data_IF_856103705689
#
_entry.id   IF_856103705689
#
_cell.length_a   1.000
_cell.length_b   1.000
_cell.length_c   1.000
_cell.angle_alpha   90.00
_cell.angle_beta   90.00
_cell.angle_gamma   90.00
#
_symmetry.space_group_name_H-M   'P 1'
#
loop_
_entity.id
_entity.type
_entity.pdbx_description
1 polymer ?
#
# COMPACT_ATOMS: atom_id res chain seq x y z
N UNK A 1 2.06 -3.52 11.73
CA UNK A 1 2.14 -5.18 11.76
C UNK A 1 2.05 -5.73 10.56
N UNK A 2 1.08 -5.33 9.74
CA UNK A 2 1.11 -5.96 8.43
C UNK A 2 2.81 -5.86 7.48
N UNK A 3 2.82 -4.96 7.25
CA UNK A 3 4.69 -5.07 6.97
C UNK A 3 5.74 -5.64 7.46
N UNK A 4 5.50 -5.95 9.04
CA UNK A 4 6.39 -6.70 9.86
C UNK A 4 6.13 -8.34 8.83
N UNK A 5 4.24 -8.70 9.49
CA UNK A 5 3.96 -9.79 8.80
C UNK A 5 4.21 -10.57 7.33
N UNK A 6 4.28 -9.80 6.34
CA UNK A 6 5.00 -9.55 5.17
C UNK A 6 6.16 -9.80 5.14
N UNK A 7 6.98 -9.38 5.31
CA UNK A 7 8.63 -9.42 5.75
C UNK A 7 8.92 -10.81 6.01
N UNK A 8 8.33 -10.88 7.34
CA UNK A 8 8.60 -11.84 8.20
C UNK A 8 7.79 -13.35 7.84
N UNK A 9 6.96 -13.96 7.41
CA UNK A 9 6.24 -15.08 7.01
C UNK A 9 5.45 -14.82 5.33
N UNK A 10 6.61 -14.09 4.09
CA UNK A 10 6.27 -13.97 3.12
C UNK A 10 5.65 -15.37 2.49
N UNK A 11 5.93 -16.47 2.76
CA UNK A 11 5.29 -17.58 2.60
C UNK A 11 3.92 -17.98 2.42
N UNK A 12 3.25 -16.68 3.40
CA UNK A 12 2.00 -17.03 3.96
C UNK A 12 1.00 -16.26 3.51
N UNK A 13 1.66 -15.33 2.82
CA UNK A 13 0.79 -14.11 2.11
C UNK A 13 0.84 -14.48 0.67
N UNK A 14 -0.24 -14.25 0.14
CA UNK A 14 -0.15 -14.20 -1.48
C UNK A 14 -0.66 -12.81 -2.42
N UNK A 15 -0.41 -12.10 -0.89
CA UNK A 15 -0.95 -10.79 -1.16
C UNK A 15 -0.88 -9.64 0.13
N UNK A 16 -1.08 -8.54 0.44
CA UNK A 16 -0.76 -7.97 1.48
C UNK A 16 -1.26 -6.28 1.05
N UNK A 17 -1.80 -5.53 2.07
CA UNK A 17 -2.61 -4.46 2.05
C UNK A 17 -2.29 -3.34 2.99
N UNK A 18 -1.49 -1.97 3.15
CA UNK A 18 -1.70 -1.42 4.45
C UNK A 18 -2.91 -0.29 3.93
N UNK A 19 -3.11 0.35 5.18
CA UNK A 19 -4.03 1.56 5.35
C UNK A 19 -3.67 2.85 6.41
N UNK A 20 -3.05 3.83 5.76
CA UNK A 20 -2.66 4.81 6.72
C UNK A 20 -1.46 4.39 7.34
N UNK A 21 -0.19 3.19 6.50
CA UNK A 21 0.39 2.69 7.77
C UNK A 21 1.57 3.25 8.06
N UNK A 22 1.74 2.68 8.93
CA UNK A 22 3.60 3.30 9.79
C UNK A 22 4.49 2.46 9.55
N UNK A 23 5.32 3.21 8.20
CA UNK A 23 6.26 2.62 7.55
C UNK A 23 7.68 3.01 8.52
N UNK A 24 7.99 2.18 9.56
CA UNK A 24 9.20 2.34 9.88
C UNK A 24 10.45 1.62 9.89
N UNK A 25 11.41 2.11 9.51
CA UNK A 25 12.45 0.83 9.54
C UNK A 25 12.79 -0.57 9.63
N UNK A 26 12.53 -0.59 11.02
CA UNK A 26 12.19 -1.90 11.47
C UNK A 26 10.85 -2.37 11.40
N UNK A 27 10.13 -1.80 10.27
CA UNK A 27 9.19 -2.95 10.32
C UNK A 27 9.44 -3.59 8.51
N UNK A 28 10.48 -3.15 7.88
CA UNK A 28 11.05 -3.56 6.32
C UNK A 28 12.89 -4.27 6.55
N UNK A 29 13.03 -3.60 7.44
CA UNK A 29 14.58 -3.89 7.75
C UNK A 29 15.07 -5.25 7.80
N UNK A 30 15.63 -5.67 6.97
CA UNK A 30 16.83 -7.12 6.54
C UNK A 30 15.33 -8.26 6.09
N UNK A 31 14.06 -7.50 5.07
CA UNK A 31 13.54 -8.27 4.31
C UNK A 31 14.17 -9.39 3.27
N UNK A 32 13.62 -10.61 2.61
CA UNK A 32 14.01 -11.30 2.11
C UNK A 32 12.77 -11.01 0.76
N UNK A 33 13.47 -9.83 -0.37
CA UNK A 33 12.59 -9.58 -1.35
C UNK A 33 12.85 -10.54 -2.52
N UNK A 34 13.40 -11.91 -2.30
CA UNK A 34 14.16 -12.36 -3.46
C UNK A 34 12.47 -13.33 -4.45
N UNK A 35 11.16 -13.45 -3.33
CA UNK A 35 10.19 -13.58 -4.25
C UNK A 35 9.19 -12.69 -3.98
N UNK A 36 8.65 -11.41 -4.76
CA UNK A 36 7.96 -10.15 -4.63
C UNK A 36 6.43 -10.77 -4.42
N UNK A 37 5.69 -10.71 -3.45
CA UNK A 37 4.64 -10.48 -2.85
C UNK A 37 3.75 -9.33 -3.40
N UNK A 38 2.49 -9.82 -3.97
CA UNK A 38 1.95 -8.56 -4.35
C UNK A 38 1.11 -7.58 -3.29
N UNK A 39 1.08 -6.00 -3.37
CA UNK A 39 1.00 -5.22 -2.64
C UNK A 39 0.26 -3.68 -2.53
N UNK A 40 -0.76 -3.57 -2.20
CA UNK A 40 -1.24 -2.35 -1.99
C UNK A 40 -1.08 -1.37 -0.88
N UNK A 41 -0.94 -0.02 -1.31
CA UNK A 41 -0.88 0.92 0.03
C UNK A 41 -2.19 1.65 -0.07
N UNK A 42 -2.35 2.49 0.18
CA UNK A 42 -3.60 3.59 0.66
C UNK A 42 -3.44 4.54 1.82
N UNK A 43 -2.81 5.64 1.51
CA UNK A 43 -2.63 6.65 2.05
C UNK A 43 -3.10 8.15 2.22
N UNK A 44 -3.56 8.85 3.05
CA UNK A 44 -3.48 10.38 2.55
C UNK A 44 -2.60 11.12 2.83
N UNK A 45 -2.75 11.93 1.83
CA UNK A 45 -1.56 13.26 1.66
C UNK A 45 -1.67 14.06 2.54
N UNK A 46 -2.51 14.63 3.12
CA UNK A 46 -3.05 15.53 4.68
C UNK A 46 -3.24 14.42 5.77
N UNK A 47 -2.32 13.63 6.06
CA UNK A 47 -2.01 12.18 6.79
C UNK A 47 -1.04 12.94 8.00
N UNK A 48 -1.55 13.62 8.97
CA UNK A 48 -0.88 14.47 10.41
C UNK A 48 -0.70 13.19 11.40
N UNK A 49 -0.71 12.49 11.19
CA UNK A 49 0.02 11.50 12.24
C UNK A 49 0.94 10.34 11.50
N UNK A 50 1.12 9.93 10.63
CA UNK A 50 2.32 9.24 9.35
C UNK A 50 1.92 10.21 8.19
N UNK A 51 2.74 10.98 7.97
CA UNK A 51 3.12 12.18 6.89
C UNK A 51 3.51 11.32 5.56
N UNK A 52 2.92 11.66 4.67
CA UNK A 52 2.78 11.01 2.98
C UNK A 52 4.23 10.91 2.74
N UNK A 53 4.74 12.36 2.94
CA UNK A 53 6.32 12.95 2.16
C UNK A 53 7.19 12.52 3.01
N UNK A 54 7.02 11.34 4.53
CA UNK A 54 7.42 10.83 5.07
C UNK A 54 7.85 11.90 6.37
N UNK A 55 8.74 11.74 7.56
CA UNK A 55 8.88 12.29 8.22
C UNK A 55 9.71 12.00 9.62
N UNK A 56 9.42 12.41 10.74
CA UNK A 56 10.28 11.53 12.11
C UNK A 56 9.35 11.91 12.87
N UNK A 57 9.12 10.33 14.01
CA UNK A 57 8.14 10.79 14.71
C UNK A 57 8.63 9.43 16.12
N UNK A 58 8.15 9.91 17.33
CA UNK A 58 8.76 9.45 18.28
C UNK A 58 10.69 8.71 18.43
N UNK A 59 11.21 9.94 17.83
CA UNK A 59 12.79 9.94 17.59
C UNK A 59 13.41 9.07 16.65
N UNK A 60 12.67 8.50 15.35
CA UNK A 60 12.87 7.39 14.39
C UNK A 60 12.24 8.17 13.48
N UNK A 61 13.07 8.18 12.29
CA UNK A 61 12.72 8.77 10.75
C UNK A 61 12.76 7.51 9.74
N UNK A 62 11.09 7.94 8.96
CA UNK A 62 9.97 6.74 8.43
C UNK A 62 10.35 7.48 6.76
N UNK A 63 10.60 7.03 5.82
CA UNK A 63 10.32 7.27 4.56
C UNK A 63 9.30 7.87 3.80
N UNK A 64 8.71 8.34 2.67
CA UNK A 64 7.61 8.91 2.34
C UNK A 64 7.22 7.50 1.63
N UNK A 65 5.82 7.18 1.52
CA UNK A 65 4.64 6.35 1.41
C UNK A 65 5.96 5.40 -0.51
N UNK A 66 5.51 6.60 -0.88
CA UNK A 66 6.39 6.13 -2.39
C UNK A 66 7.55 5.36 -2.22
N UNK A 67 8.41 6.09 -1.35
CA UNK A 67 9.94 5.01 -1.28
C UNK A 67 10.20 4.01 -0.58
N UNK A 68 9.03 3.83 1.00
CA UNK A 68 8.47 2.57 1.25
C UNK A 68 8.20 1.36 0.08
N UNK A 69 7.46 2.21 -0.94
CA UNK A 69 7.22 0.68 -1.83
C UNK A 69 8.34 0.51 -2.86
N UNK A 70 9.18 1.03 -2.83
CA UNK A 70 10.19 1.00 -3.91
C UNK A 70 10.81 -0.19 -4.04
N UNK A 71 10.90 -1.18 -2.46
CA UNK A 71 11.71 -2.23 -2.44
C UNK A 71 11.28 -3.11 -3.01
N UNK A 72 9.57 -3.13 -2.91
CA UNK A 72 8.76 -4.16 -3.04
C UNK A 72 8.60 -4.41 -4.73
N UNK A 73 9.10 -2.93 -5.67
CA UNK A 73 8.63 -2.77 -7.12
C UNK A 73 9.94 -3.42 -7.30
N UNK A 74 10.98 -2.86 -6.81
CA UNK A 74 11.80 -3.73 -7.81
C UNK A 74 12.42 -5.03 -7.54
N UNK A 75 11.76 -5.25 -5.98
CA UNK A 75 11.97 -7.45 -5.90
C UNK A 75 11.26 -8.06 -7.38
N UNK A 76 10.03 -6.72 -7.56
CA UNK A 76 9.43 -7.35 -8.79
C UNK A 76 10.23 -6.91 -10.17
N UNK A 77 11.14 -6.50 -9.99
CA UNK A 77 11.81 -5.72 -11.08
C UNK A 77 10.49 -5.25 -12.72
N UNK A 78 10.01 -4.06 -11.78
CA UNK A 78 9.05 -3.30 -12.54
C UNK A 78 9.57 -2.29 -12.97
N UNK A 79 9.26 -1.56 -14.12
CA UNK A 79 10.03 -0.79 -15.41
C UNK A 79 9.80 0.62 -15.79
N UNK A 80 8.79 0.88 -14.48
CA UNK A 80 8.48 2.47 -14.31
C UNK A 80 6.81 2.04 -13.95
N UNK A 81 6.02 3.42 -13.57
CA UNK A 81 5.04 3.48 -12.94
C UNK A 81 3.73 4.52 -13.54
N UNK A 82 2.68 3.97 -13.56
CA UNK A 82 1.00 4.50 -14.37
C UNK A 82 0.14 5.90 -13.77
N UNK A 83 -0.21 6.48 -13.27
CA UNK A 83 -0.73 7.33 -12.29
C UNK A 83 -2.51 7.11 -13.35
N UNK A 84 -2.95 7.22 -12.38
CA UNK A 84 -4.70 7.19 -13.13
C UNK A 84 -5.31 7.70 -11.73
N UNK A 85 -6.28 8.95 -11.93
CA UNK A 85 -7.44 9.39 -11.53
C UNK A 85 -8.42 8.36 -10.95
N UNK A 86 -8.77 8.00 -9.66
CA UNK A 86 -9.45 6.52 -9.87
C UNK A 86 -11.02 7.47 -8.67
N UNK A 87 -10.95 8.71 -8.28
CA UNK A 87 -12.09 9.23 -7.26
C UNK A 87 -13.35 9.31 -7.88
N UNK A 88 -14.30 9.17 -7.30
CA UNK A 88 -15.38 9.98 -8.08
C UNK A 88 -15.52 11.58 -7.63
N UNK A 89 -16.68 11.94 -8.38
CA UNK A 89 -16.92 13.30 -7.96
C UNK A 89 -16.24 14.28 -7.69
N UNK A 90 -14.64 14.50 -8.25
CA UNK A 90 -14.36 15.94 -7.97
C UNK A 90 -12.88 15.28 -6.95
N UNK A 91 -13.35 14.31 -5.79
CA UNK A 91 -11.63 14.07 -4.90
C UNK A 91 -10.76 13.37 -6.02
N UNK A 92 -9.87 13.56 -5.41
CA UNK A 92 -8.13 13.63 -6.15
C UNK A 92 -7.86 12.35 -5.37
N UNK A 93 -8.16 11.17 -5.61
CA UNK A 93 -7.08 9.85 -5.30
C UNK A 93 -6.10 9.50 -6.47
N UNK A 94 -4.98 9.26 -6.57
CA UNK A 94 -4.59 9.06 -7.54
C UNK A 94 -3.94 7.44 -7.19
N UNK A 95 -4.67 7.11 -8.04
CA UNK A 95 -3.37 5.53 -8.26
C UNK A 95 -2.29 5.35 -8.85
N UNK A 96 -1.02 5.05 -8.28
CA UNK A 96 0.38 4.48 -8.66
C UNK A 96 0.10 3.50 -8.94
N UNK A 97 0.17 2.53 -10.50
CA UNK A 97 0.58 1.10 -10.32
C UNK A 97 1.79 1.09 -11.35
N UNK A 98 2.68 -0.02 -10.49
CA UNK A 98 4.04 -0.15 -11.55
C UNK A 98 3.78 -1.13 -12.40
N UNK A 99 4.95 -0.98 -13.03
CA UNK A 99 4.46 -1.49 -14.75
C UNK A 99 5.32 -2.56 -15.22
N UNK A 100 5.34 -3.22 -16.12
CA UNK A 100 6.19 -4.46 -16.27
C UNK A 100 6.53 -5.53 -15.04
N UNK A 101 5.86 -5.32 -14.28
CA UNK A 101 6.63 -6.28 -12.90
C UNK A 101 6.83 -7.97 -13.57
N UNK A 102 7.77 -8.42 -12.50
CA UNK A 102 7.85 -10.16 -13.51
C UNK A 102 6.81 -10.87 -12.43
N UNK A 103 6.43 -12.03 -13.01
CA UNK A 103 5.44 -13.17 -12.44
C UNK A 103 3.97 -12.23 -11.81
N UNK A 104 3.58 -11.68 -13.15
CA UNK A 104 2.10 -10.89 -12.72
C UNK A 104 2.32 -10.52 -11.52
N UNK A 105 3.21 -9.99 -10.41
CA UNK A 105 3.17 -9.30 -9.01
C UNK A 105 2.85 -7.65 -9.57
N UNK A 106 1.31 -7.43 -8.74
CA UNK A 106 1.23 -5.61 -8.78
C UNK A 106 1.77 -5.24 -7.74
N UNK A 107 2.49 -4.19 -7.88
CA UNK A 107 2.14 -2.91 -6.69
C UNK A 107 1.84 -1.62 -7.21
N UNK A 108 1.24 -1.34 -5.94
CA UNK A 108 0.19 -0.26 -6.20
C UNK A 108 0.07 0.69 -5.26
N UNK A 109 -0.06 2.11 -5.06
CA UNK A 109 -0.45 2.86 -4.23
C UNK A 109 -1.47 3.66 -4.47
N UNK A 110 -2.47 4.14 -3.71
CA UNK A 110 -3.89 4.87 -3.78
C UNK A 110 -3.48 6.04 -2.92
N UNK A 111 -2.97 7.41 -3.60
CA UNK A 111 -2.61 8.84 -2.73
C UNK A 111 -4.08 9.39 -2.54
N UNK A 112 -4.91 9.61 -1.61
CA UNK A 112 -6.33 9.79 -1.08
C UNK A 112 -5.49 12.03 -0.82
N UNK A 113 -5.75 12.89 -1.76
CA UNK A 113 -5.74 14.09 -1.87
C UNK A 113 -6.57 14.54 -0.50
N UNK A 114 -5.46 15.20 0.35
CA UNK A 114 -5.59 16.11 1.61
C UNK A 114 -6.79 14.70 2.89
N UNK A 115 -6.29 13.81 2.37
CA UNK A 115 -6.75 12.76 3.18
C UNK A 115 -6.13 12.70 4.09
N UNK A 116 -7.00 12.44 5.76
CA UNK A 116 -6.18 12.14 7.29
C UNK A 116 -5.48 10.59 7.57
N UNK A 117 -5.45 10.28 8.48
CA UNK A 117 -4.26 8.98 9.36
C UNK A 117 -6.23 8.24 9.73
N UNK A 118 -6.93 7.80 8.34
CA UNK A 118 -8.21 7.32 8.51
C UNK A 118 -8.45 5.84 7.49
N UNK A 119 -9.63 5.60 7.31
CA UNK A 119 -9.95 4.40 6.86
C UNK A 119 -10.70 5.08 5.66
N UNK A 120 -10.27 5.46 4.27
CA UNK A 120 -11.33 6.04 3.44
C UNK A 120 -12.60 4.85 2.65
N UNK A 121 -13.80 5.92 2.57
CA UNK A 121 -14.57 5.46 2.67
C UNK A 121 -15.86 4.84 3.72
N UNK A 122 -14.92 4.80 5.07
CA UNK A 122 -15.72 4.66 6.39
C UNK A 122 -16.31 5.30 6.60
N UNK A 123 -18.12 4.92 7.37
CA UNK A 123 -19.14 5.90 8.36
C UNK A 123 -18.88 5.85 9.30
N UNK A 124 -17.72 5.49 9.86
CA UNK A 124 -17.80 5.26 11.06
C UNK A 124 -16.14 5.81 11.58
N UNK A 125 -15.70 6.55 12.73
CA UNK A 125 -14.15 6.96 13.03
C UNK A 125 -13.68 5.88 13.23
N UNK A 126 -12.56 6.75 12.37
CA UNK A 126 -11.65 5.70 12.26
C UNK A 126 -10.25 6.43 12.12
N UNK A 127 -10.23 7.43 12.79
CA UNK A 127 -8.74 8.09 13.04
C UNK A 127 -9.08 9.35 12.77
N UNK A 128 -7.85 10.54 12.40
CA UNK A 128 -7.55 12.13 12.49
C UNK A 128 -7.55 12.18 11.05
N UNK A 129 -8.29 13.42 10.35
CA UNK A 129 -8.16 13.98 9.69
C UNK A 129 -9.58 14.10 8.29
N UNK A 130 -9.62 14.81 7.42
CA UNK A 130 -10.80 14.05 6.05
C UNK A 130 -10.76 12.93 5.81
N UNK A 131 -12.09 12.66 5.96
CA UNK A 131 -12.28 11.16 5.38
C UNK A 131 -12.83 11.66 4.05
N UNK A 132 -12.47 10.88 2.64
CA UNK A 132 -13.62 10.88 1.35
C UNK A 132 -14.45 9.52 1.82
N UNK A 133 -15.46 10.28 1.43
CA UNK A 133 -16.16 8.93 0.92
C UNK A 133 -16.80 9.01 -0.33
N UNK A 134 -16.54 9.56 -1.23
CA UNK A 134 -16.10 9.00 -3.11
C UNK A 134 -15.40 7.86 -3.26
N UNK A 135 -14.46 7.25 -2.11
CA UNK A 135 -13.52 6.15 -2.59
C UNK A 135 -13.67 5.16 -1.65
N UNK A 136 -13.87 4.06 -1.72
CA UNK A 136 -14.20 2.80 -1.08
C UNK A 136 -12.66 2.12 -0.39
N UNK A 137 -11.98 2.34 0.46
CA UNK A 137 -10.83 1.63 0.48
C UNK A 137 -10.84 0.09 0.68
N UNK A 138 -12.26 -0.55 1.55
CA UNK A 138 -12.77 -1.75 1.95
C UNK A 138 -12.73 -2.52 0.22
N UNK A 139 -13.46 -1.88 -0.53
CA UNK A 139 -13.60 -2.26 -2.13
C UNK A 139 -12.18 -3.00 -2.70
N UNK A 140 -12.08 -1.55 -2.74
CA UNK A 140 -10.42 -1.89 -3.26
C UNK A 140 -9.63 -2.60 -3.52
N UNK A 141 -9.24 -2.55 -1.40
CA UNK A 141 -8.71 -3.82 -0.62
C UNK A 141 -9.20 -5.13 -1.28
N UNK A 142 -10.44 -5.10 -1.23
CA UNK A 142 -11.58 -6.52 -1.56
C UNK A 142 -10.76 -7.20 -3.32
N UNK A 143 -11.17 -5.97 -4.11
CA UNK A 143 -10.32 -6.77 -5.44
C UNK A 143 -9.46 -6.96 -5.53
N UNK A 144 -8.37 -6.05 -4.86
CA UNK A 144 -6.89 -6.48 -5.60
C UNK A 144 -6.84 -7.79 -4.37
N UNK A 145 -7.68 -8.29 -3.31
CA UNK A 145 -6.77 -9.47 -3.00
C UNK A 145 -7.57 -11.02 -3.24
N UNK A 146 -8.43 -10.68 -4.39
CA UNK A 146 -9.38 -11.39 -5.37
C UNK A 146 -8.92 -11.76 -6.29
N UNK A 147 -7.79 -10.71 -6.82
CA UNK A 147 -7.07 -10.70 -7.98
C UNK A 147 -5.78 -11.12 -7.91
N UNK A 148 -5.50 -11.71 -6.62
CA UNK A 148 -4.01 -12.01 -6.05
C UNK A 148 -4.08 -13.59 -5.20
N UNK A 149 -4.92 -14.38 -5.69
CA UNK A 149 -5.28 -15.71 -4.89
C UNK A 149 -3.99 -16.41 -4.71
N UNK A 150 -3.64 -17.08 -3.66
CA UNK A 150 -2.82 -18.10 -3.84
C UNK A 150 -2.55 -19.21 -4.69
N UNK A 151 -1.87 -19.44 -5.66
CA UNK A 151 -1.47 -20.26 -6.78
C UNK A 151 -2.03 -21.72 -5.69
N UNK A 152 -2.85 -22.52 -5.99
CA UNK A 152 -3.04 -24.19 -5.47
C UNK A 152 -0.97 -24.95 -6.28
N UNK A 153 -0.79 -25.25 -4.96
CA UNK A 153 0.23 -26.58 -5.61
C UNK A 153 -0.12 -27.04 -6.77
N UNK A 154 0.63 -27.28 -7.87
CA UNK A 154 0.12 -28.25 -8.68
C UNK A 154 0.30 -29.32 -8.30
N UNK A 155 -0.66 -30.05 -8.22
CA UNK A 155 -1.22 -31.68 -7.54
C UNK A 155 -0.60 -32.63 -9.33
N UNK A 156 1.10 -32.76 -8.32
CA UNK A 156 1.55 -33.79 -9.40
C UNK A 156 1.03 -35.62 -8.68
#
# INVERSE_FOLDING_TARGET
MVSVLACQLRDRFSAFATIAGAYYPQSFDGCDYSEPTPMLAIHGTGDATMHYEGGERQGETYPSVRTWLEPWAEAADCTGSKDRKVGKRGEKVVRTKWQNCRDGVDVELYSVADGGHVWPGETMYSGGGYVTQDFSATDTLWEFFKDHPRAEPAHE
#
